data_IF_762659630320
#
_entry.id   IF_762659630320
#
_cell.length_a   1.000
_cell.length_b   1.000
_cell.length_c   1.000
_cell.angle_alpha   90.00
_cell.angle_beta   90.00
_cell.angle_gamma   90.00
#
_symmetry.space_group_name_H-M   'P 1'
#
loop_
_entity.id
_entity.type
_entity.pdbx_description
1 polymer ?
#
# COMPACT_ATOMS: atom_id res chain seq x y z
N UNK A 1 3.09 8.81 34.05
CA UNK A 1 2.92 8.10 32.64
C UNK A 1 1.98 9.04 32.04
N UNK A 2 0.95 9.92 32.12
CA UNK A 2 0.64 10.85 31.07
C UNK A 2 1.49 11.95 30.67
N UNK A 3 2.20 12.39 31.18
CA UNK A 3 3.13 13.60 30.97
C UNK A 3 3.98 12.97 30.07
N UNK A 4 4.79 11.53 30.39
CA UNK A 4 5.40 10.92 29.45
C UNK A 4 5.31 10.86 28.09
N UNK A 5 3.71 10.30 27.70
CA UNK A 5 3.47 10.10 26.74
C UNK A 5 2.81 10.88 25.54
N UNK A 6 2.40 12.40 26.72
CA UNK A 6 2.26 13.53 26.03
C UNK A 6 3.83 14.34 25.13
N UNK A 7 4.47 14.29 25.91
CA UNK A 7 6.10 14.41 25.40
C UNK A 7 6.58 13.65 24.46
N UNK A 8 6.38 12.57 24.42
CA UNK A 8 6.96 11.42 23.09
C UNK A 8 5.82 12.04 21.90
N UNK A 9 4.72 11.99 22.11
CA UNK A 9 3.80 12.32 21.23
C UNK A 9 4.06 13.92 20.43
N UNK A 10 4.67 14.62 21.06
CA UNK A 10 5.21 15.81 20.38
C UNK A 10 6.00 15.79 20.12
N UNK A 11 7.21 14.81 19.95
CA UNK A 11 8.82 14.44 19.51
C UNK A 11 8.22 13.52 18.61
N UNK A 12 7.17 12.64 18.52
CA UNK A 12 6.67 11.76 17.23
C UNK A 12 6.20 12.92 16.03
N UNK A 13 5.53 13.71 17.38
CA UNK A 13 4.58 14.50 16.06
C UNK A 13 5.49 16.09 15.29
N UNK A 14 6.71 16.29 15.73
CA UNK A 14 7.47 17.35 15.17
C UNK A 14 8.32 16.47 14.09
N UNK A 15 8.82 15.06 14.63
CA UNK A 15 9.03 14.36 13.27
C UNK A 15 8.57 13.84 12.08
N UNK A 16 7.44 13.52 12.01
CA UNK A 16 6.49 13.41 10.72
C UNK A 16 6.44 14.82 10.30
N UNK A 17 6.10 15.85 11.28
CA UNK A 17 6.04 17.10 10.50
C UNK A 17 7.27 17.98 9.86
N UNK A 18 7.92 17.90 10.31
CA UNK A 18 9.79 17.88 9.92
C UNK A 18 10.00 16.73 8.29
N UNK A 19 9.88 15.81 8.44
CA UNK A 19 9.89 14.59 7.55
C UNK A 19 8.56 15.21 6.55
N UNK A 20 7.50 15.29 6.41
CA UNK A 20 6.66 16.22 5.48
C UNK A 20 7.36 17.12 4.84
N UNK A 21 7.53 18.30 6.09
CA UNK A 21 7.93 19.54 4.97
C UNK A 21 9.25 19.04 3.89
N UNK A 22 9.89 18.06 4.56
CA UNK A 22 11.41 17.81 3.79
C UNK A 22 10.89 17.49 2.44
N UNK A 23 9.80 16.37 2.04
CA UNK A 23 8.93 15.79 0.85
C UNK A 23 8.30 17.24 0.49
N UNK A 24 7.79 18.26 0.93
CA UNK A 24 7.09 19.83 0.65
C UNK A 24 8.10 20.15 -0.27
N UNK A 25 8.85 20.61 0.28
CA UNK A 25 10.54 21.33 0.12
C UNK A 25 11.19 20.81 -1.13
N UNK A 26 10.96 19.23 -1.24
CA UNK A 26 11.50 18.51 -2.29
C UNK A 26 12.80 18.16 -1.84
N UNK A 27 13.05 18.43 -1.04
CA UNK A 27 14.63 17.94 -0.21
C UNK A 27 14.51 16.33 0.01
N UNK A 28 13.52 15.98 -0.10
CA UNK A 28 13.17 14.42 0.04
C UNK A 28 12.31 13.81 -1.59
N UNK A 29 12.62 13.44 -2.37
CA UNK A 29 12.48 12.85 -3.37
C UNK A 29 11.06 12.13 -3.61
N UNK A 30 10.42 12.17 -3.45
CA UNK A 30 9.29 11.21 -4.20
C UNK A 30 9.35 10.76 -5.50
N UNK A 31 9.35 9.24 -5.47
CA UNK A 31 9.76 8.21 -6.84
C UNK A 31 8.17 7.68 -7.23
N UNK A 32 7.81 7.83 -8.79
CA UNK A 32 7.13 7.41 -9.63
C UNK A 32 7.45 6.26 -9.80
N UNK A 33 6.23 4.94 -10.01
CA UNK A 33 6.18 4.12 -10.62
C UNK A 33 5.86 4.75 -12.36
N UNK A 34 6.88 4.76 -13.03
CA UNK A 34 6.98 4.73 -14.56
C UNK A 34 6.00 4.20 -15.14
N UNK A 35 5.05 4.66 -16.37
CA UNK A 35 3.86 4.43 -16.86
C UNK A 35 2.60 3.50 -16.18
N UNK A 36 2.40 3.52 -14.70
CA UNK A 36 1.49 2.89 -14.26
C UNK A 36 0.67 3.92 -13.18
N UNK A 37 -0.53 3.74 -13.28
CA UNK A 37 -1.29 4.68 -12.79
C UNK A 37 -1.20 3.94 -10.91
N UNK A 38 -0.72 4.62 -9.71
CA UNK A 38 -1.15 4.35 -8.41
C UNK A 38 -1.98 4.83 -7.72
N UNK A 39 -2.75 4.07 -7.28
CA UNK A 39 -4.02 4.66 -6.40
C UNK A 39 -4.15 4.11 -5.20
N UNK A 40 -4.07 5.09 -4.53
CA UNK A 40 -3.79 5.27 -2.57
C UNK A 40 -5.02 5.07 -2.30
N UNK A 41 -5.86 4.00 -1.76
CA UNK A 41 -7.00 3.90 -0.76
C UNK A 41 -6.65 3.49 0.93
N UNK A 42 -6.60 4.68 1.40
CA UNK A 42 -6.50 4.94 2.80
C UNK A 42 -7.81 5.75 3.76
N UNK A 43 -7.73 5.57 4.59
CA UNK A 43 -8.39 6.46 5.70
C UNK A 43 -7.93 7.00 6.76
N UNK A 44 -8.31 8.20 7.32
CA UNK A 44 -8.21 9.12 8.51
C UNK A 44 -8.38 8.57 9.77
N UNK A 45 -9.44 7.92 9.75
CA UNK A 45 -10.14 7.33 11.21
C UNK A 45 -9.43 6.23 11.43
N UNK A 46 -8.95 5.81 13.07
CA UNK A 46 -8.42 4.17 13.36
C UNK A 46 -9.75 3.35 13.23
N UNK A 47 -9.76 2.44 12.77
CA UNK A 47 -10.88 1.97 12.81
C UNK A 47 -11.39 1.15 11.20
N UNK A 48 -12.04 0.05 11.26
CA UNK A 48 -12.75 -0.71 10.50
C UNK A 48 -14.20 -0.02 9.25
N UNK A 49 -13.07 0.89 8.53
CA UNK A 49 -13.41 2.36 7.58
C UNK A 49 -14.21 1.60 6.39
N UNK A 50 -13.76 -0.11 6.30
CA UNK A 50 -14.22 -0.31 4.72
C UNK A 50 -13.00 -0.78 3.87
N UNK A 51 -11.99 0.03 4.43
CA UNK A 51 -10.71 -0.37 3.18
C UNK A 51 -10.36 -2.01 2.11
N UNK A 52 -10.85 -2.78 3.20
CA UNK A 52 -10.81 -4.02 2.29
C UNK A 52 -11.89 -4.35 1.08
N UNK A 53 -12.98 -4.11 1.74
CA UNK A 53 -13.99 -3.49 0.53
C UNK A 53 -13.71 -2.53 -0.61
N UNK A 54 -13.47 -1.34 -0.36
CA UNK A 54 -13.31 -0.31 -1.08
C UNK A 54 -11.89 -0.84 -2.34
N UNK A 55 -10.98 -1.56 -1.46
CA UNK A 55 -9.70 -1.84 -2.80
C UNK A 55 -10.33 -2.80 -3.29
N UNK A 56 -11.32 -4.12 -2.79
CA UNK A 56 -11.72 -5.04 -3.78
C UNK A 56 -12.74 -4.36 -5.29
N UNK A 57 -13.40 -3.50 -4.27
CA UNK A 57 -14.44 -2.71 -5.34
C UNK A 57 -13.46 -2.21 -6.50
N UNK A 58 -12.53 -1.41 -6.17
CA UNK A 58 -11.61 -0.34 -7.58
C UNK A 58 -10.53 -1.28 -8.05
N UNK A 59 -10.43 -2.76 -7.46
CA UNK A 59 -9.84 -3.38 -8.43
C UNK A 59 -11.02 -3.92 -9.17
N UNK A 60 -12.03 -4.39 -8.62
CA UNK A 60 -13.21 -4.98 -9.78
C UNK A 60 -13.56 -4.30 -11.09
N UNK A 61 -13.59 -2.66 -10.75
CA UNK A 61 -14.41 -1.97 -11.77
C UNK A 61 -13.01 -1.88 -12.56
N UNK A 62 -11.68 -1.47 -12.41
CA UNK A 62 -10.39 -1.36 -13.34
C UNK A 62 -10.37 -2.64 -14.29
N UNK A 63 -10.62 -4.21 -13.61
CA UNK A 63 -10.92 -5.02 -14.27
C UNK A 63 -11.78 -5.04 -15.49
N UNK A 64 -13.07 -4.50 -14.99
CA UNK A 64 -13.93 -4.43 -15.61
C UNK A 64 -14.08 -3.13 -16.94
N UNK A 65 -13.13 -2.49 -16.94
CA UNK A 65 -12.32 -1.00 -17.53
C UNK A 65 -11.43 -2.10 -18.60
N UNK A 66 -10.78 -3.27 -18.53
CA UNK A 66 -10.32 -3.81 -19.58
C UNK A 66 -8.65 -3.72 -18.96
N UNK A 67 -8.47 -3.20 -17.78
CA UNK A 67 -6.72 -2.82 -17.00
C UNK A 67 -6.47 -3.60 -16.32
N UNK A 68 -5.23 -4.12 -16.76
CA UNK A 68 -4.16 -5.27 -15.54
C UNK A 68 -4.09 -4.44 -14.20
N UNK A 69 -4.48 -4.85 -13.00
CA UNK A 69 -4.66 -4.45 -11.97
C UNK A 69 -3.91 -5.59 -10.97
N UNK A 70 -2.54 -4.61 -9.73
CA UNK A 70 -2.36 -5.15 -8.90
C UNK A 70 -2.40 -4.54 -7.64
N UNK A 71 -2.63 -5.34 -6.90
CA UNK A 71 -2.69 -4.95 -5.27
C UNK A 71 -1.21 -4.84 -4.63
N UNK A 72 -0.94 -3.50 -3.61
CA UNK A 72 0.49 -3.41 -3.01
C UNK A 72 -0.29 -3.03 -1.79
N UNK A 73 0.29 -3.94 -0.58
CA UNK A 73 0.30 -3.48 0.82
C UNK A 73 1.54 -3.51 1.42
N UNK A 74 1.52 -3.53 2.55
CA UNK A 74 2.49 -3.61 3.58
C UNK A 74 3.01 -4.79 4.13
N UNK A 75 1.69 -5.62 4.23
CA UNK A 75 1.97 -6.78 5.23
C UNK A 75 1.71 -6.53 6.24
N UNK A 76 1.23 -5.76 7.07
CA UNK A 76 1.21 -5.49 8.35
C UNK A 76 1.39 -6.95 9.03
N UNK A 77 1.65 -6.98 10.28
CA UNK A 77 1.78 -8.39 11.26
C UNK A 77 2.61 -9.65 10.22
N UNK A 78 2.76 -9.29 9.31
CA UNK A 78 3.46 -9.93 8.91
C UNK A 78 4.81 -10.49 8.40
N UNK A 79 5.34 -12.18 9.11
CA UNK A 79 6.49 -12.51 9.79
C UNK A 79 7.63 -12.98 8.07
N UNK A 80 7.01 -12.43 7.06
CA UNK A 80 8.05 -12.69 6.07
C UNK A 80 9.71 -12.17 6.25
N UNK A 81 10.38 -13.38 5.43
CA UNK A 81 11.66 -12.74 5.74
C UNK A 81 12.21 -11.59 5.48
N UNK A 82 11.55 -11.55 3.58
CA UNK A 82 12.21 -10.63 2.71
C UNK A 82 11.19 -9.39 2.79
N UNK A 83 11.93 -8.63 1.93
CA UNK A 83 11.24 -7.27 2.16
C UNK A 83 10.15 -6.73 1.53
N UNK A 84 10.58 -7.77 0.09
CA UNK A 84 9.17 -7.86 -0.87
C UNK A 84 8.52 -9.59 -0.72
N UNK A 85 7.25 -9.51 -0.54
CA UNK A 85 6.97 -10.83 -1.30
C UNK A 85 5.86 -10.99 -2.10
N UNK A 86 5.61 -11.65 -3.36
CA UNK A 86 4.75 -12.16 -3.76
C UNK A 86 3.48 -12.79 -3.49
N UNK A 87 2.46 -12.44 -2.91
CA UNK A 87 1.54 -13.18 -1.87
C UNK A 87 0.48 -14.01 -3.31
N UNK A 88 0.10 -13.46 -4.28
CA UNK A 88 -0.63 -14.09 -5.33
C UNK A 88 -0.14 -13.81 -6.68
N UNK A 89 0.07 -14.75 -7.30
CA UNK A 89 -0.07 -14.01 -8.90
C UNK A 89 -1.68 -14.31 -9.53
N UNK A 90 -1.71 -14.20 -10.88
CA UNK A 90 -2.78 -14.18 -11.66
C UNK A 90 -3.26 -15.66 -11.47
N UNK A 91 -2.98 -16.76 -11.40
CA UNK A 91 -2.80 -18.21 -11.16
C UNK A 91 -3.39 -18.62 -9.88
N UNK A 92 -2.45 -18.42 -8.90
CA UNK A 92 -2.26 -19.54 -7.58
C UNK A 92 -2.40 -18.04 -6.64
N UNK A 93 -2.30 -18.26 -5.12
CA UNK A 93 -1.54 -18.12 -3.78
C UNK A 93 -0.34 -18.67 -3.58
N UNK A 94 0.59 -17.78 -3.38
CA UNK A 94 1.71 -18.42 -2.89
C UNK A 94 2.89 -18.16 -2.18
N UNK A 95 1.95 -17.16 -1.08
CA UNK A 95 2.18 -17.05 0.23
C UNK A 95 0.82 -17.67 1.52
N UNK A 96 1.68 -17.60 2.48
CA UNK A 96 0.26 -17.69 3.79
C UNK A 96 -0.20 -16.29 4.81
N UNK A 97 -0.99 -16.60 5.21
CA UNK A 97 -1.71 -15.33 5.83
C UNK A 97 -0.44 -15.05 6.89
N UNK A 98 -0.14 -15.89 7.57
CA UNK A 98 1.16 -15.49 8.49
C UNK A 98 2.70 -14.83 7.92
N UNK A 99 2.90 -15.42 6.67
CA UNK A 99 4.18 -14.43 5.91
C UNK A 99 3.18 -13.00 5.31
N UNK A 100 2.81 -13.02 4.73
CA UNK A 100 2.26 -11.53 4.34
C UNK A 100 1.47 -10.98 5.00
N UNK A 101 0.79 -11.13 5.91
CA UNK A 101 -0.52 -10.77 7.03
C UNK A 101 -1.57 -10.75 6.41
N UNK A 102 -2.89 -10.78 7.70
CA UNK A 102 -4.02 -11.05 7.24
C UNK A 102 -4.43 -10.36 6.44
N UNK A 103 -4.59 -8.83 6.17
CA UNK A 103 -5.14 -8.19 4.90
C UNK A 103 -4.82 -8.68 3.58
N UNK A 104 -3.75 -8.18 3.42
CA UNK A 104 -2.98 -8.78 2.27
C UNK A 104 -3.11 -10.50 1.78
N UNK A 105 -3.52 -11.21 2.44
CA UNK A 105 -3.86 -12.34 2.10
C UNK A 105 -5.57 -12.56 2.04
N UNK A 106 -5.93 -11.70 2.87
CA UNK A 106 -7.59 -11.46 2.20
C UNK A 106 -7.74 -11.10 0.34
N UNK A 107 -7.03 -9.90 0.37
CA UNK A 107 -6.79 -9.67 -1.09
C UNK A 107 -6.45 -10.88 -1.87
N UNK A 108 -5.70 -11.57 -1.76
CA UNK A 108 -4.90 -12.69 -2.60
C UNK A 108 -6.38 -13.70 -2.61
N UNK A 109 -7.16 -14.21 -1.40
CA UNK A 109 -8.23 -14.83 -1.19
C UNK A 109 -9.61 -14.35 -1.94
N UNK A 110 -9.31 -12.91 -2.04
CA UNK A 110 -11.08 -12.40 -2.54
C UNK A 110 -10.72 -11.96 -4.33
N UNK A 111 -9.43 -12.02 -4.83
CA UNK A 111 -9.24 -11.23 -6.00
C UNK A 111 -8.18 -12.69 -6.39
N UNK A 112 -8.30 -12.37 -8.09
CA UNK A 112 -7.62 -12.93 -9.30
C UNK A 112 -6.62 -11.77 -9.82
N UNK A 113 -5.57 -11.59 -9.14
CA UNK A 113 -4.76 -10.00 -9.63
C UNK A 113 -3.67 -10.74 -8.49
N UNK A 114 -2.63 -9.85 -8.89
CA UNK A 114 -1.96 -9.91 -8.35
C UNK A 114 -1.43 -9.47 -6.92
N UNK A 115 -0.99 -10.00 -6.13
CA UNK A 115 -1.21 -9.11 -4.64
C UNK A 115 0.08 -9.29 -4.05
N UNK A 116 1.24 -8.07 -4.15
CA UNK A 116 2.18 -7.87 -3.16
C UNK A 116 2.77 -7.06 -2.02
N UNK A 117 2.84 -7.80 -1.25
CA UNK A 117 3.37 -7.10 0.09
C UNK A 117 5.22 -6.57 0.17
N UNK A 118 5.35 -5.32 0.52
CA UNK A 118 6.46 -5.08 0.51
C UNK A 118 6.73 -3.63 1.57
N UNK A 119 7.48 -3.55 2.74
CA UNK A 119 7.86 -2.51 3.19
C UNK A 119 8.12 -1.04 2.30
N UNK A 120 9.11 -1.13 1.45
CA UNK A 120 9.56 -0.53 0.26
C UNK A 120 8.48 -0.74 -0.54
N UNK A 121 7.46 0.83 -0.20
CA UNK A 121 6.19 0.91 -1.41
C UNK A 121 7.06 0.91 -2.89
N UNK A 122 7.52 1.73 -2.93
CA UNK A 122 8.42 1.71 -4.47
C UNK A 122 9.14 0.35 -4.86
N UNK A 123 9.57 0.07 -4.24
CA UNK A 123 10.25 -1.69 -4.99
C UNK A 123 8.72 -2.66 -4.67
N UNK A 124 7.93 -2.52 -4.02
CA UNK A 124 6.62 -3.37 -4.70
C UNK A 124 6.09 -3.01 -5.73
N UNK A 125 6.04 -1.22 -6.45
CA UNK A 125 5.40 -1.08 -7.75
C UNK A 125 6.11 -1.33 -8.40
N UNK A 126 7.19 -0.99 -8.32
CA UNK A 126 8.61 -1.89 -9.72
C UNK A 126 8.16 -2.94 -9.77
N UNK A 127 8.05 -3.62 -9.08
CA UNK A 127 7.65 -5.55 -9.05
C UNK A 127 6.73 -6.03 -9.88
N UNK A 128 5.75 -5.25 -9.30
CA UNK A 128 4.23 -5.12 -10.02
C UNK A 128 4.02 -4.38 -11.32
N UNK A 129 4.76 -3.81 -11.67
CA UNK A 129 5.28 -2.89 -13.29
C UNK A 129 6.29 -4.36 -13.32
N UNK A 130 7.32 -4.68 -13.54
CA UNK A 130 8.34 -5.31 -14.43
C UNK A 130 7.98 -6.81 -14.54
N UNK A 131 7.60 -7.05 -13.51
CA UNK A 131 7.29 -8.88 -13.35
C UNK A 131 5.63 -9.13 -13.40
N UNK A 132 4.81 -8.49 -13.04
CA UNK A 132 3.55 -8.61 -13.08
C UNK A 132 2.54 -7.71 -14.28
N UNK A 133 3.54 -7.27 -15.22
CA UNK A 133 2.78 -5.87 -16.44
C UNK A 133 1.74 -5.93 -16.09
N UNK A 134 1.02 -5.03 -14.95
CA UNK A 134 0.36 -4.32 -14.54
C UNK A 134 -0.31 -3.01 -15.07
N UNK A 135 -0.94 -2.34 -15.30
CA UNK A 135 -1.68 -1.10 -15.94
C UNK A 135 -1.75 -0.31 -14.32
N UNK A 136 -2.74 -0.68 -13.25
CA UNK A 136 -2.70 -0.06 -12.46
C UNK A 136 -2.49 -0.36 -10.77
N UNK A 137 -1.67 -0.26 -10.37
CA UNK A 137 -1.83 -0.48 -8.81
C UNK A 137 -2.14 0.54 -7.94
N UNK A 138 -3.22 -0.77 -7.17
CA UNK A 138 -4.29 -0.27 -5.98
C UNK A 138 -3.26 -0.62 -4.49
N UNK A 139 -2.57 0.96 -3.93
CA UNK A 139 -2.11 0.12 -2.83
C UNK A 139 -3.05 0.96 -1.88
N UNK A 140 -2.92 -0.17 -0.62
CA UNK A 140 -3.93 -0.75 0.59
C UNK A 140 -3.14 0.23 1.40
N UNK A 141 -3.63 1.47 2.03
CA UNK A 141 -3.51 2.32 3.08
C UNK A 141 -1.75 2.66 3.33
N UNK A 142 -1.66 3.64 1.96
CA UNK A 142 -0.30 3.91 1.97
C UNK A 142 -0.34 5.66 2.36
N UNK A 143 -1.13 6.24 2.47
CA UNK A 143 -1.42 7.62 2.39
C UNK A 143 0.32 8.19 3.38
N UNK A 144 0.55 7.43 4.26
CA UNK A 144 1.61 8.07 4.75
C UNK A 144 3.48 7.79 4.42
N UNK A 145 3.33 7.27 2.95
CA UNK A 145 4.12 6.71 2.36
C UNK A 145 4.67 7.64 1.20
N UNK A 146 5.19 8.52 1.62
CA UNK A 146 5.38 9.70 0.75
C UNK A 146 6.71 9.04 -0.33
N UNK A 147 7.33 8.48 -0.09
CA UNK A 147 8.21 7.76 -1.21
C UNK A 147 8.07 7.64 -2.32
N UNK A 148 6.63 6.55 -2.65
CA UNK A 148 6.12 6.22 -3.89
C UNK A 148 5.04 7.78 -4.42
N UNK A 149 5.12 8.30 -5.51
CA UNK A 149 4.46 9.22 -5.58
C UNK A 149 3.05 8.48 -6.17
N UNK A 150 2.21 8.79 -5.82
CA UNK A 150 0.67 8.26 -5.75
C UNK A 150 -0.69 9.17 -7.08
N UNK A 151 -0.87 8.57 -8.17
CA UNK A 151 -1.66 9.63 -9.01
C UNK A 151 -2.98 9.93 -8.63
N UNK A 152 -3.49 9.13 -7.79
CA UNK A 152 -4.77 9.62 -6.83
C UNK A 152 -4.53 8.81 -5.35
N UNK A 153 -5.61 10.15 -4.58
CA UNK A 153 -5.78 9.16 -3.32
C UNK A 153 -7.50 9.42 -2.93
N UNK A 154 -7.65 8.25 -2.59
CA UNK A 154 -9.23 7.97 -2.13
C UNK A 154 -8.85 7.45 -0.68
N UNK A 155 -9.74 8.72 0.21
CA UNK A 155 -10.06 8.95 1.38
C UNK A 155 -11.12 8.52 1.66
N UNK A 156 -11.40 7.30 2.75
CA UNK A 156 -12.55 6.56 3.30
C UNK A 156 -13.27 7.60 4.59
N UNK A 157 -13.76 8.01 4.64
CA UNK A 157 -14.83 8.82 5.98
C UNK A 157 -15.90 7.70 6.51
#
# INVERSE_FOLDING_TARGET
MQILLKILSLIYGSVIFIRNKMYDLNILKSRKAENEEVICIGNVVVGGTGKTPAVQYFVKKYLNEGKKVGVLSRGYKGKRKEDLLLVRNDKEILATSVESGDEAFLHALNLKVPVVVSKDRYKGAVYLRDVCKVDIIIMDDGFQHRKLKKDKNIILI
#
